data_IF_627624660444
#
_entry.id   IF_627624660444
#
_cell.length_a   1.000
_cell.length_b   1.000
_cell.length_c   1.000
_cell.angle_alpha   90.00
_cell.angle_beta   90.00
_cell.angle_gamma   90.00
#
_symmetry.space_group_name_H-M   'P 1'
#
loop_
_entity.id
_entity.type
_entity.pdbx_description
1 polymer ?
#
# COMPACT_ATOMS: atom_id res chain seq x y z
N UNK A 1 -8.87 -57.30 -55.42
CA UNK A 1 -10.26 -56.78 -55.25
C UNK A 1 -10.56 -57.86 -53.91
N UNK A 2 -10.28 -57.95 -52.68
CA UNK A 2 -10.66 -59.00 -52.04
C UNK A 2 -11.27 -58.52 -50.68
N UNK A 3 -12.36 -59.29 -50.99
CA UNK A 3 -13.28 -59.28 -49.78
C UNK A 3 -13.00 -60.33 -48.78
N UNK A 4 -12.76 -59.73 -47.48
CA UNK A 4 -12.69 -60.77 -46.14
C UNK A 4 -13.81 -60.38 -45.16
N UNK A 5 -14.83 -60.78 -45.26
CA UNK A 5 -15.73 -60.10 -43.92
C UNK A 5 -15.32 -60.81 -42.13
N UNK A 6 -15.24 -59.98 -41.27
CA UNK A 6 -14.81 -60.20 -39.97
C UNK A 6 -15.94 -61.83 -39.35
N UNK A 7 -14.92 -63.29 -38.44
CA UNK A 7 -15.79 -63.58 -37.94
C UNK A 7 -15.11 -63.42 -36.14
N UNK A 8 -16.08 -63.36 -35.28
CA UNK A 8 -16.20 -63.40 -33.93
C UNK A 8 -15.41 -65.17 -32.88
N UNK A 9 -14.92 -64.79 -32.72
CA UNK A 9 -14.77 -65.85 -31.50
C UNK A 9 -13.68 -66.24 -30.65
N UNK A 10 -13.40 -65.59 -29.65
CA UNK A 10 -13.08 -66.32 -27.94
C UNK A 10 -12.07 -67.19 -27.74
N UNK A 11 -11.27 -67.16 -27.60
CA UNK A 11 -10.59 -67.09 -25.68
C UNK A 11 -10.41 -67.04 -25.28
N UNK A 12 -9.63 -66.88 -23.84
CA UNK A 12 -9.35 -66.64 -22.91
C UNK A 12 -7.51 -66.41 -22.74
N UNK A 13 -7.11 -65.42 -21.34
CA UNK A 13 -6.44 -65.91 -20.15
C UNK A 13 -4.56 -65.05 -20.46
N UNK A 14 -4.36 -63.65 -20.48
CA UNK A 14 -3.39 -63.59 -19.14
C UNK A 14 -3.79 -62.14 -18.98
N UNK A 15 -3.33 -62.41 -17.65
CA UNK A 15 -2.76 -61.46 -16.47
C UNK A 15 -2.57 -59.90 -17.27
N UNK A 16 -3.37 -58.86 -16.70
CA UNK A 16 -2.93 -58.30 -15.24
C UNK A 16 -3.57 -57.23 -14.66
N UNK A 17 -4.21 -57.13 -13.88
CA UNK A 17 -4.45 -56.78 -12.32
C UNK A 17 -3.83 -55.32 -12.71
N UNK A 18 -5.26 -54.81 -11.80
CA UNK A 18 -5.15 -53.36 -11.41
C UNK A 18 -4.46 -52.14 -10.81
N UNK A 19 -4.75 -51.21 -11.16
CA UNK A 19 -4.25 -50.19 -9.72
C UNK A 19 -5.35 -49.75 -9.36
N UNK A 20 -5.72 -50.31 -8.29
CA UNK A 20 -6.54 -49.76 -7.13
C UNK A 20 -5.50 -49.70 -6.22
N UNK A 21 -5.93 -48.44 -5.46
CA UNK A 21 -5.04 -48.54 -3.95
C UNK A 21 -3.14 -47.75 -4.21
N UNK A 22 -3.45 -46.35 -4.28
CA UNK A 22 -2.17 -46.17 -3.73
C UNK A 22 -2.21 -44.43 -3.64
N UNK A 23 -3.66 -43.65 -2.79
CA UNK A 23 -3.83 -42.24 -2.41
C UNK A 23 -4.08 -42.43 -1.20
N UNK A 24 -3.21 -42.99 -0.04
CA UNK A 24 -3.53 -42.49 1.75
C UNK A 24 -2.30 -42.61 2.51
N UNK A 25 -2.14 -41.86 3.26
CA UNK A 25 -1.04 -42.00 4.09
C UNK A 25 0.48 -41.59 3.75
N UNK A 26 0.78 -40.59 3.42
CA UNK A 26 1.98 -38.95 3.64
C UNK A 26 1.28 -38.37 3.87
N UNK A 27 1.51 -37.63 5.00
CA UNK A 27 1.42 -36.38 5.49
C UNK A 27 0.86 -36.14 6.89
N UNK A 28 0.67 -37.08 7.73
CA UNK A 28 -0.23 -36.84 8.97
C UNK A 28 0.70 -36.79 10.28
N UNK A 29 2.25 -35.88 10.01
CA UNK A 29 3.30 -35.77 10.82
C UNK A 29 3.61 -34.61 10.93
N UNK A 30 2.91 -33.62 10.05
CA UNK A 30 4.33 -31.99 10.34
C UNK A 30 2.69 -30.92 10.54
N UNK A 31 2.09 -31.20 11.44
CA UNK A 31 1.13 -30.56 12.23
C UNK A 31 1.22 -30.14 13.71
N UNK A 32 2.02 -31.01 14.04
CA UNK A 32 2.44 -31.39 16.11
C UNK A 32 3.04 -30.28 16.28
N UNK A 33 4.19 -30.04 15.51
CA UNK A 33 5.23 -29.27 15.90
C UNK A 33 5.17 -27.83 15.87
N UNK A 34 4.33 -27.11 14.95
CA UNK A 34 3.74 -25.72 14.46
C UNK A 34 3.32 -24.85 15.42
N UNK A 35 2.40 -25.78 16.32
CA UNK A 35 1.62 -24.94 17.38
C UNK A 35 2.08 -24.90 18.74
N UNK A 36 3.08 -25.24 18.80
CA UNK A 36 3.94 -25.15 19.99
C UNK A 36 4.56 -23.99 20.45
N UNK A 37 4.94 -23.09 18.94
CA UNK A 37 6.04 -22.05 18.71
C UNK A 37 5.15 -20.88 18.97
N UNK A 38 3.56 -20.61 18.91
CA UNK A 38 2.95 -19.66 18.78
C UNK A 38 2.51 -19.04 20.19
N UNK A 39 2.25 -19.43 21.18
CA UNK A 39 2.41 -19.34 22.74
C UNK A 39 3.34 -19.00 23.38
N UNK A 40 4.04 -19.14 22.38
CA UNK A 40 5.82 -18.56 23.87
C UNK A 40 6.20 -17.75 23.16
N UNK A 41 5.84 -16.87 21.95
CA UNK A 41 6.01 -15.72 21.35
C UNK A 41 5.23 -14.70 21.81
N UNK A 42 3.80 -15.03 22.20
CA UNK A 42 2.72 -14.13 22.84
C UNK A 42 2.67 -13.49 24.37
N UNK A 43 3.34 -14.19 24.72
CA UNK A 43 3.52 -13.91 26.21
C UNK A 43 4.81 -12.99 26.56
N UNK A 44 5.80 -13.08 25.91
CA UNK A 44 6.89 -12.02 25.87
C UNK A 44 6.41 -10.37 25.20
N UNK A 45 5.43 -10.28 24.29
CA UNK A 45 5.23 -9.18 23.39
C UNK A 45 3.86 -8.37 24.61
N UNK A 46 3.18 -8.94 25.73
CA UNK A 46 2.77 -8.45 26.87
C UNK A 46 3.05 -7.64 27.64
N UNK A 47 4.60 -8.01 28.26
CA UNK A 47 5.12 -7.22 29.50
C UNK A 47 5.62 -5.93 28.75
N UNK A 48 5.90 -5.25 27.91
CA UNK A 48 6.52 -4.49 26.72
C UNK A 48 5.85 -3.38 26.37
N UNK A 49 4.45 -3.57 26.45
CA UNK A 49 3.22 -2.83 26.15
C UNK A 49 2.81 -1.83 27.51
N UNK A 50 2.69 -2.53 28.49
CA UNK A 50 2.53 -1.53 29.57
C UNK A 50 3.34 -1.00 30.54
N UNK A 51 4.29 -0.96 30.38
CA UNK A 51 5.53 -0.08 30.79
C UNK A 51 5.88 1.27 30.26
N UNK A 52 5.08 1.55 28.87
CA UNK A 52 5.22 2.07 28.45
C UNK A 52 4.35 3.85 27.99
N UNK A 53 3.07 3.30 28.86
CA UNK A 53 1.55 3.91 28.77
C UNK A 53 1.73 4.89 30.13
N UNK A 54 2.61 5.04 30.78
CA UNK A 54 2.62 5.05 32.48
C UNK A 54 3.23 6.52 32.67
N UNK A 55 4.48 7.40 32.11
CA UNK A 55 5.20 8.24 32.17
C UNK A 55 4.58 9.63 31.41
N UNK A 56 3.37 9.71 30.38
CA UNK A 56 3.24 10.69 30.25
C UNK A 56 1.97 11.52 30.24
N UNK A 57 1.54 11.74 31.38
CA UNK A 57 0.03 11.84 32.55
C UNK A 57 0.71 12.75 33.64
N UNK A 58 1.69 12.95 33.70
CA UNK A 58 1.64 14.08 34.57
C UNK A 58 2.39 15.15 34.94
N UNK A 59 2.64 16.14 33.47
CA UNK A 59 3.38 17.23 33.75
C UNK A 59 2.21 18.79 33.23
N UNK A 60 1.19 18.57 33.28
CA UNK A 60 0.51 19.75 33.16
C UNK A 60 -0.37 20.22 33.90
N UNK A 61 0.11 20.17 35.28
CA UNK A 61 -0.87 20.65 36.20
C UNK A 61 -0.10 21.90 37.39
N UNK A 62 0.14 23.05 35.96
CA UNK A 62 -0.13 24.28 37.08
C UNK A 62 -0.43 25.61 36.36
N UNK A 63 -1.09 26.29 37.08
CA UNK A 63 -1.19 27.65 36.18
C UNK A 63 -2.17 27.91 35.92
N UNK A 64 -3.30 27.66 36.44
CA UNK A 64 -4.64 28.48 36.61
C UNK A 64 -4.20 29.75 38.14
N UNK A 65 -4.17 30.88 37.30
CA UNK A 65 -4.75 32.16 38.32
C UNK A 65 -4.58 33.47 37.50
N UNK A 66 -5.85 33.38 36.88
CA UNK A 66 -6.52 34.74 37.13
C UNK A 66 -5.80 36.30 36.79
N UNK A 67 -6.11 36.95 35.85
CA UNK A 67 -6.20 37.95 34.86
C UNK A 67 -6.99 37.94 34.07
N UNK A 68 -7.44 39.53 34.83
CA UNK A 68 -8.86 39.99 34.50
C UNK A 68 -8.46 40.69 32.88
N UNK A 69 -9.18 40.87 31.84
CA UNK A 69 -9.46 41.55 30.78
C UNK A 69 -8.29 42.47 30.50
N UNK A 70 -8.13 42.84 29.03
CA UNK A 70 -9.27 43.03 27.94
C UNK A 70 -8.83 42.80 26.20
N UNK A 71 -10.25 42.21 25.43
CA UNK A 71 -10.04 41.88 24.19
C UNK A 71 -9.57 42.85 23.67
N UNK A 72 -7.96 41.87 22.67
CA UNK A 72 -8.19 43.06 21.65
C UNK A 72 -8.01 41.37 20.33
N UNK A 73 -8.56 41.44 19.83
CA UNK A 73 -9.16 40.13 18.51
C UNK A 73 -7.83 39.82 18.43
N UNK A 74 -7.26 38.99 18.61
CA UNK A 74 -5.85 38.36 17.99
C UNK A 74 -6.72 38.29 16.52
N UNK A 75 -6.44 38.84 15.91
CA UNK A 75 -6.99 38.32 14.26
C UNK A 75 -6.06 37.19 14.04
N UNK A 76 -6.73 35.86 13.50
CA UNK A 76 -6.11 34.84 13.73
C UNK A 76 -5.41 34.85 11.93
N UNK A 77 -4.05 35.61 12.04
CA UNK A 77 -3.41 35.15 10.67
C UNK A 77 -3.69 33.76 9.87
N UNK A 78 -4.78 33.75 9.54
CA UNK A 78 -4.72 32.52 8.51
C UNK A 78 -3.06 32.24 7.93
N UNK A 79 -2.61 31.32 8.44
CA UNK A 79 -0.96 31.10 7.82
C UNK A 79 -1.46 30.18 6.42
N UNK A 80 -1.84 30.73 5.90
CA UNK A 80 -2.00 30.35 4.17
C UNK A 80 -0.60 29.90 4.12
N UNK A 81 -0.62 28.09 4.45
CA UNK A 81 0.62 27.78 4.30
C UNK A 81 1.18 27.52 2.61
N UNK A 82 1.75 28.24 2.83
CA UNK A 82 2.40 28.45 1.36
C UNK A 82 2.85 27.09 0.95
N UNK A 83 2.22 26.33 0.23
CA UNK A 83 3.07 25.29 -0.80
C UNK A 83 3.96 25.49 -0.78
N UNK A 84 5.20 24.47 -0.17
CA UNK A 84 6.38 24.42 -1.25
C UNK A 84 6.29 24.25 -2.51
N UNK A 85 7.08 24.79 -3.77
CA UNK A 85 7.24 24.84 -4.84
C UNK A 85 6.93 22.98 -5.32
N UNK A 86 7.77 22.97 -4.77
CA UNK A 86 8.45 21.23 -4.64
C UNK A 86 7.12 20.31 -4.75
N UNK A 87 6.09 20.88 -3.40
CA UNK A 87 5.19 19.71 -3.14
C UNK A 87 4.10 20.24 -4.34
N UNK A 88 3.70 21.34 -5.27
CA UNK A 88 3.25 22.18 -5.99
C UNK A 88 3.27 20.91 -7.42
N UNK A 89 4.83 21.26 -7.36
CA UNK A 89 4.94 20.35 -9.16
C UNK A 89 4.68 18.75 -8.88
N UNK A 90 5.13 18.47 -7.14
CA UNK A 90 4.50 16.85 -6.96
C UNK A 90 3.09 17.02 -7.33
N UNK A 91 2.46 17.74 -6.67
CA UNK A 91 0.61 17.86 -7.12
C UNK A 91 0.38 17.76 -8.70
N UNK A 92 0.86 18.73 -8.88
CA UNK A 92 0.16 18.78 -10.72
C UNK A 92 1.13 17.46 -11.53
N UNK A 93 2.19 16.61 -11.09
CA UNK A 93 2.49 15.26 -12.04
C UNK A 93 1.38 14.41 -11.43
N UNK A 94 0.70 14.45 -10.11
CA UNK A 94 -0.30 13.14 -9.39
C UNK A 94 -1.25 13.87 -10.93
N UNK A 95 -1.65 14.70 -10.64
CA UNK A 95 -3.02 15.73 -11.39
C UNK A 95 -3.08 15.07 -12.85
N UNK A 96 -2.12 15.39 -13.95
CA UNK A 96 -1.60 14.86 -14.87
C UNK A 96 -2.66 13.06 -15.66
N UNK A 97 -3.17 13.79 -16.49
CA UNK A 97 -4.05 12.60 -16.79
C UNK A 97 -5.01 11.89 -16.16
N UNK A 98 -5.95 12.63 -15.01
CA UNK A 98 -6.69 12.04 -14.15
C UNK A 98 -8.16 12.35 -14.03
N UNK A 99 -7.73 13.71 -15.24
CA UNK A 99 -9.18 14.13 -15.64
C UNK A 99 -10.23 13.47 -15.66
N UNK A 100 -10.12 12.48 -16.52
CA UNK A 100 -10.93 11.93 -17.26
C UNK A 100 -11.71 10.40 -16.42
N UNK A 101 -10.55 10.02 -15.78
CA UNK A 101 -11.00 9.33 -14.20
C UNK A 101 -11.97 10.15 -13.19
N UNK A 102 -11.11 11.19 -12.84
CA UNK A 102 -11.83 12.02 -11.55
C UNK A 102 -13.46 12.41 -11.97
N UNK A 103 -13.80 12.94 -13.64
CA UNK A 103 -15.18 13.10 -13.84
C UNK A 103 -16.04 11.90 -13.76
N UNK A 104 -15.62 10.79 -13.99
CA UNK A 104 -16.58 9.53 -13.88
C UNK A 104 -16.28 9.05 -12.46
N UNK A 105 -15.65 9.39 -11.22
CA UNK A 105 -16.10 8.73 -10.47
C UNK A 105 -17.74 9.81 -9.06
N UNK A 106 -17.66 9.28 -8.30
CA UNK A 106 -18.90 10.21 -7.31
C UNK A 106 -17.95 10.65 -6.47
N UNK A 107 -19.52 11.86 -6.13
CA UNK A 107 -18.40 12.91 -5.40
C UNK A 107 -18.06 12.27 -3.85
N UNK A 108 -18.10 11.45 -3.36
CA UNK A 108 -17.84 10.43 -2.17
C UNK A 108 -16.56 10.49 -2.43
N UNK A 109 -15.98 9.41 -3.28
CA UNK A 109 -14.86 8.88 -3.66
C UNK A 109 -14.00 10.14 -4.72
N UNK A 110 -14.37 11.05 -5.27
CA UNK A 110 -14.03 11.99 -5.57
C UNK A 110 -12.89 13.39 -4.64
N UNK A 111 -13.85 13.31 -3.29
CA UNK A 111 -13.40 13.88 -2.24
C UNK A 111 -12.12 13.14 -1.26
N UNK A 112 -12.26 11.76 -1.54
CA UNK A 112 -11.37 10.71 -0.61
C UNK A 112 -10.08 10.90 -1.47
N UNK A 113 -10.70 10.88 -3.03
CA UNK A 113 -9.22 10.88 -3.55
C UNK A 113 -8.86 12.29 -3.72
N UNK A 114 -9.27 13.27 -4.06
CA UNK A 114 -8.60 14.59 -3.27
C UNK A 114 -7.45 14.41 -1.64
N UNK A 115 -8.40 14.40 -1.04
CA UNK A 115 -7.62 14.35 0.55
C UNK A 115 -6.61 13.42 0.39
N UNK A 116 -6.85 12.81 0.06
CA UNK A 116 -5.61 11.33 0.38
C UNK A 116 -4.61 11.66 -0.94
N UNK A 117 -4.91 12.53 -1.89
CA UNK A 117 -3.67 13.28 -2.38
C UNK A 117 -2.73 14.11 -2.77
N UNK A 118 -3.77 15.07 -1.62
CA UNK A 118 -2.81 16.11 -0.74
C UNK A 118 -1.71 15.27 0.37
N UNK A 119 -2.34 14.24 0.84
CA UNK A 119 -1.77 13.40 1.63
C UNK A 119 -0.26 12.71 1.43
N UNK A 120 -0.98 12.15 0.44
CA UNK A 120 0.20 11.47 -0.56
C UNK A 120 1.29 12.34 -0.78
N UNK A 121 1.03 13.43 -1.76
CA UNK A 121 2.16 14.31 -2.46
C UNK A 121 2.60 14.85 -1.02
N UNK A 122 2.27 14.84 0.14
CA UNK A 122 3.28 15.38 1.19
C UNK A 122 3.99 14.67 1.89
N UNK A 123 3.58 13.58 1.98
CA UNK A 123 4.61 12.07 1.88
C UNK A 123 5.57 11.95 1.13
N UNK A 124 5.27 12.04 -0.09
CA UNK A 124 6.31 12.02 -1.30
C UNK A 124 7.65 12.89 -1.24
N UNK A 125 7.44 14.55 -0.69
CA UNK A 125 7.97 15.25 -0.82
C UNK A 125 8.76 14.58 0.37
N UNK A 126 8.49 14.51 1.80
CA UNK A 126 9.41 14.21 2.56
C UNK A 126 10.30 12.74 2.20
N UNK A 127 9.44 11.93 1.62
CA UNK A 127 10.46 10.73 0.84
C UNK A 127 11.94 11.41 0.31
N UNK A 128 11.61 12.48 -0.64
CA UNK A 128 12.79 12.77 -1.71
C UNK A 128 13.13 13.61 -0.93
N UNK A 129 13.16 14.47 0.46
CA UNK A 129 13.93 15.06 1.34
C UNK A 129 15.09 13.87 2.10
N UNK A 130 14.42 12.44 2.32
CA UNK A 130 15.24 11.34 2.98
C UNK A 130 16.54 11.18 1.63
N UNK A 131 16.35 11.13 0.64
CA UNK A 131 17.07 10.90 -0.66
C UNK A 131 17.41 9.74 -0.39
N UNK A 132 17.53 8.29 -0.22
CA UNK A 132 17.44 7.11 0.14
C UNK A 132 16.37 6.03 -0.05
N UNK A 133 16.78 5.03 -1.80
CA UNK A 133 15.87 4.54 -1.82
C UNK A 133 14.45 5.10 -2.56
N UNK A 134 14.36 6.67 -2.26
CA UNK A 134 13.15 7.27 -2.94
C UNK A 134 11.96 6.51 -3.89
N UNK A 135 12.37 5.79 -4.88
CA UNK A 135 12.15 4.99 -5.76
C UNK A 135 10.97 4.16 -5.38
N UNK A 136 11.40 3.05 -4.85
CA UNK A 136 10.32 2.07 -4.44
C UNK A 136 8.89 2.58 -3.70
N UNK A 137 9.32 3.53 -2.85
CA UNK A 137 8.81 4.04 -1.66
C UNK A 137 7.61 4.71 -2.52
N UNK A 138 8.27 6.08 -2.83
CA UNK A 138 7.40 6.59 -4.07
C UNK A 138 6.25 5.82 -4.90
N UNK A 139 6.57 4.49 -5.61
CA UNK A 139 5.92 4.35 -6.58
C UNK A 139 4.90 3.21 -5.45
N UNK A 140 5.25 3.14 -4.42
CA UNK A 140 4.16 2.12 -3.40
C UNK A 140 3.42 3.57 -3.10
N UNK A 141 3.45 4.32 -2.80
CA UNK A 141 2.53 5.43 -2.39
C UNK A 141 1.58 5.78 -3.37
N UNK A 142 2.39 6.44 -4.44
CA UNK A 142 1.19 6.41 -5.67
C UNK A 142 0.49 4.92 -6.24
N UNK A 143 0.93 3.82 -6.25
CA UNK A 143 -0.31 2.74 -6.19
C UNK A 143 -1.30 2.64 -5.60
N UNK A 144 -0.78 3.37 -3.91
CA UNK A 144 -2.31 2.81 -2.64
C UNK A 144 -2.81 3.89 -3.03
N UNK A 145 -2.01 4.76 -3.36
CA UNK A 145 -3.32 6.36 -3.58
C UNK A 145 -4.20 6.42 -5.09
N UNK A 146 -3.41 5.41 -6.14
CA UNK A 146 -4.40 5.07 -7.23
C UNK A 146 -5.22 4.06 -7.03
N UNK A 147 -5.18 3.01 -6.44
CA UNK A 147 -5.69 1.92 -5.88
C UNK A 147 -7.49 2.69 -5.35
N UNK A 148 -7.32 3.79 -4.60
CA UNK A 148 -8.43 4.11 -4.19
C UNK A 148 -9.53 4.46 -5.08
N UNK A 149 -9.30 4.37 -6.85
CA UNK A 149 -10.16 5.17 -8.40
C UNK A 149 -11.09 3.58 -8.22
N UNK A 150 -12.22 3.64 -8.13
CA UNK A 150 -12.96 2.37 -8.51
C UNK A 150 -13.34 2.75 -9.71
N UNK A 151 -13.01 0.53 -10.16
CA UNK A 151 -13.85 0.84 -11.96
C UNK A 151 -12.07 0.83 -13.22
N UNK A 152 -11.22 1.32 -12.29
CA UNK A 152 -10.21 1.19 -13.52
C UNK A 152 -9.24 -0.13 -13.69
N UNK A 153 -8.55 -0.33 -14.51
CA UNK A 153 -7.94 -1.73 -14.74
C UNK A 153 -6.18 -1.69 -13.31
N UNK A 154 -6.19 -2.85 -13.34
CA UNK A 154 -4.85 -2.95 -11.91
C UNK A 154 -3.48 -2.45 -12.57
N UNK A 155 -3.70 -2.61 -13.72
CA UNK A 155 -1.84 -3.14 -14.76
C UNK A 155 -2.33 -1.17 -15.16
N UNK A 156 -3.04 -0.49 -15.64
CA UNK A 156 -3.12 0.38 -15.78
C UNK A 156 -2.90 1.46 -14.75
N UNK A 157 -3.26 1.40 -13.49
CA UNK A 157 -2.71 2.32 -12.41
C UNK A 157 -1.46 1.57 -12.01
N UNK A 158 -0.86 0.16 -12.37
CA UNK A 158 0.77 -0.03 -11.91
C UNK A 158 1.10 1.12 -12.80
N UNK A 159 1.08 1.23 -14.03
CA UNK A 159 2.28 1.77 -15.09
C UNK A 159 1.71 3.40 -15.11
N UNK A 160 0.42 3.60 -15.09
CA UNK A 160 0.77 5.16 -14.04
C UNK A 160 1.25 5.49 -13.20
N UNK A 161 1.37 4.81 -12.35
CA UNK A 161 2.26 4.44 -11.26
C UNK A 161 3.53 4.74 -11.05
N UNK A 162 4.39 3.99 -12.52
CA UNK A 162 5.84 3.92 -12.75
C UNK A 162 5.68 5.17 -13.40
N UNK A 163 5.23 5.35 -14.40
CA UNK A 163 5.28 6.72 -15.44
C UNK A 163 5.17 8.23 -13.95
N UNK A 164 4.20 8.50 -13.20
CA UNK A 164 4.44 9.41 -12.54
C UNK A 164 5.52 9.52 -11.40
N UNK A 165 6.09 7.71 -10.64
CA UNK A 165 7.61 7.69 -10.04
C UNK A 165 8.73 8.38 -10.87
N UNK A 166 8.78 8.08 -11.94
CA UNK A 166 9.86 8.78 -12.99
C UNK A 166 10.07 9.44 -13.80
N UNK A 167 8.99 10.80 -14.15
CA UNK A 167 8.68 11.94 -13.61
C UNK A 167 8.89 13.14 -12.61
N UNK A 168 8.36 12.28 -11.56
CA UNK A 168 8.83 12.88 -10.05
C UNK A 168 10.22 13.05 -9.85
N UNK A 169 11.20 11.78 -9.83
CA UNK A 169 12.40 11.92 -9.59
C UNK A 169 13.68 12.24 -10.54
N UNK A 170 13.25 12.50 -11.85
CA UNK A 170 13.54 13.23 -12.70
C UNK A 170 13.38 14.23 -12.73
N UNK A 171 12.14 15.31 -12.80
CA UNK A 171 12.45 16.59 -11.53
C UNK A 171 12.92 17.12 -10.69
N UNK A 172 12.84 16.07 -9.45
CA UNK A 172 14.08 16.05 -8.43
C UNK A 172 15.28 16.18 -8.72
N UNK A 173 16.12 14.83 -9.73
CA UNK A 173 17.39 15.44 -10.03
C UNK A 173 17.70 16.51 -10.55
N UNK A 174 17.52 16.87 -11.29
CA UNK A 174 17.05 18.76 -12.17
C UNK A 174 17.29 19.46 -11.25
N UNK A 175 16.02 19.91 -10.37
CA UNK A 175 16.60 20.74 -9.39
C UNK A 175 17.81 20.44 -8.68
N UNK A 176 18.26 19.89 -7.60
CA UNK A 176 19.28 18.88 -6.96
C UNK A 176 20.98 19.35 -7.84
N UNK A 177 20.98 19.00 -9.21
CA UNK A 177 21.61 19.56 -10.30
C UNK A 177 21.86 20.93 -10.64
N UNK A 178 20.87 21.78 -10.03
CA UNK A 178 20.95 22.95 -10.77
C UNK A 178 20.95 24.12 -9.45
N UNK A 179 20.76 23.45 -8.19
CA UNK A 179 21.10 24.33 -6.74
C UNK A 179 22.57 23.65 -6.72
N UNK A 180 23.45 22.91 -7.23
CA UNK A 180 24.99 22.37 -7.12
C UNK A 180 25.66 23.68 -8.35
N UNK A 181 25.59 24.07 -9.22
CA UNK A 181 26.34 25.17 -10.16
C UNK A 181 26.05 25.87 -9.69
#
# INVERSE_FOLDING_TARGET
>A
MSIFRNPFVKEKSSEQMTPDLMVREISSVSEKEAQSNIEAQQEKAREHVEKQAQEKLTAVESDQQTRKMPSTARAALSVVSQKSINLQKIERVMEENMETIFFKMDDAHRRMFKEEGERTARQIENVIAIGKSMAVKILELLKNWLRLIPGVNKFFLEQEAKIKTDKILRDTDIERANHKS
#
